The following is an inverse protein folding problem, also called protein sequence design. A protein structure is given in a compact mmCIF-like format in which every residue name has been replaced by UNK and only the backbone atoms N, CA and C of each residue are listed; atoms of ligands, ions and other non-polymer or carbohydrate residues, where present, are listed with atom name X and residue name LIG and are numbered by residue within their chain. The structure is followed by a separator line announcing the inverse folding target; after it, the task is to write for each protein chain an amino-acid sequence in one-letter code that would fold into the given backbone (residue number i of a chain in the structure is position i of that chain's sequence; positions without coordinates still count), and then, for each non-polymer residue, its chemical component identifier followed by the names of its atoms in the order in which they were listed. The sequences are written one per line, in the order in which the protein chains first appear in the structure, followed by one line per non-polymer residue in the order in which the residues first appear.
data_IF_275461088356
#
_entry.id   IF_275461088356
#
_cell.length_a   1.000
_cell.length_b   1.000
_cell.length_c   1.000
_cell.angle_alpha   90.00
_cell.angle_beta   90.00
_cell.angle_gamma   90.00
#
_symmetry.space_group_name_H-M   'P 1'
#
loop_
_entity.id
_entity.type
_entity.pdbx_description
1 polymer ?
#
# COMPACT_ATOMS: atom_id res chain seq x y z
N UNK A 1 -10.95 10.57 -79.32
CA UNK A 1 -10.88 11.63 -79.05
C UNK A 1 -10.12 11.50 -78.06
N UNK A 2 -9.09 12.28 -77.62
CA UNK A 2 -7.82 12.10 -76.93
C UNK A 2 -7.76 12.93 -75.84
N UNK A 3 -6.89 12.60 -75.03
CA UNK A 3 -6.07 12.94 -73.87
C UNK A 3 -6.04 12.54 -72.56
N UNK A 4 -5.30 11.71 -72.18
CA UNK A 4 -3.87 11.51 -71.14
C UNK A 4 -3.45 12.39 -70.51
N UNK A 5 -3.28 12.00 -69.18
CA UNK A 5 -2.71 12.37 -68.71
C UNK A 5 -1.22 13.26 -68.06
N UNK A 6 -1.42 14.56 -67.26
CA UNK A 6 -0.31 15.22 -66.93
C UNK A 6 -0.32 15.18 -65.26
N UNK A 7 0.57 14.84 -64.62
CA UNK A 7 0.63 15.17 -63.56
C UNK A 7 1.59 17.36 -63.46
N UNK A 8 1.47 17.89 -62.84
CA UNK A 8 2.05 19.49 -61.82
C UNK A 8 1.71 19.71 -60.86
N UNK A 9 2.16 19.91 -60.03
CA UNK A 9 2.57 21.07 -59.18
C UNK A 9 1.96 21.30 -57.83
N UNK A 10 2.81 20.71 -56.71
CA UNK A 10 3.46 21.61 -55.57
C UNK A 10 2.45 22.58 -55.46
N UNK A 11 1.81 22.77 -54.28
CA UNK A 11 1.85 23.42 -52.80
C UNK A 11 0.32 23.98 -52.76
N UNK A 12 -0.23 23.50 -51.86
CA UNK A 12 -1.31 23.94 -50.97
C UNK A 12 -1.68 23.43 -49.33
N UNK A 13 -1.09 24.26 -48.58
CA UNK A 13 -1.19 23.70 -47.38
C UNK A 13 -2.53 22.73 -46.81
N UNK A 14 -2.31 21.38 -46.92
CA UNK A 14 -3.23 20.98 -45.94
C UNK A 14 -2.92 21.58 -44.38
N UNK A 15 -3.80 22.33 -44.15
CA UNK A 15 -3.99 22.23 -42.74
C UNK A 15 -4.89 21.43 -42.24
N UNK A 16 -3.95 20.67 -41.77
CA UNK A 16 -3.97 19.66 -40.84
C UNK A 16 -4.47 20.19 -39.53
N UNK A 17 -5.52 20.38 -39.01
CA UNK A 17 -5.60 20.58 -37.84
C UNK A 17 -5.05 19.75 -36.90
N UNK A 18 -4.03 20.14 -36.69
CA UNK A 18 -2.78 18.58 -35.81
C UNK A 18 -3.51 19.09 -34.73
N UNK A 19 -4.85 18.41 -34.16
CA UNK A 19 -4.45 18.64 -32.80
C UNK A 19 -3.25 17.99 -32.03
N UNK A 20 -2.55 18.29 -32.12
CA UNK A 20 -0.88 18.29 -31.72
C UNK A 20 -1.66 18.64 -30.19
N UNK A 21 -2.10 18.09 -29.39
CA UNK A 21 -2.43 18.59 -27.76
C UNK A 21 -1.38 19.61 -27.14
N UNK A 22 -2.17 20.88 -27.00
CA UNK A 22 -1.11 21.57 -25.89
C UNK A 22 -0.83 20.48 -24.62
N UNK A 23 0.20 20.09 -24.70
CA UNK A 23 0.75 19.27 -23.30
C UNK A 23 1.24 20.54 -23.00
N UNK A 24 0.38 21.15 -22.10
CA UNK A 24 0.06 22.23 -21.44
C UNK A 24 1.44 21.56 -19.98
N UNK A 25 2.07 22.79 -19.98
CA UNK A 25 3.78 23.07 -19.61
C UNK A 25 2.88 22.68 -17.36
N UNK A 26 1.55 22.99 -17.35
CA UNK A 26 1.13 22.96 -16.07
C UNK A 26 1.01 21.15 -15.69
N UNK A 27 0.44 20.34 -16.86
CA UNK A 27 1.01 18.74 -16.77
C UNK A 27 2.39 18.83 -16.26
N UNK A 28 2.73 18.84 -17.03
CA UNK A 28 4.64 18.57 -16.78
C UNK A 28 5.10 19.18 -15.24
N UNK A 29 4.36 20.47 -14.95
CA UNK A 29 4.74 21.02 -13.46
C UNK A 29 4.16 20.11 -12.25
N UNK A 30 2.80 19.76 -12.60
CA UNK A 30 2.16 19.17 -11.64
C UNK A 30 2.64 17.29 -11.29
N UNK A 31 3.50 16.58 -12.57
CA UNK A 31 4.23 15.53 -12.48
C UNK A 31 5.45 15.82 -11.62
N UNK A 32 5.70 16.48 -11.98
CA UNK A 32 7.34 17.23 -11.37
C UNK A 32 7.61 16.95 -9.58
N UNK A 33 6.49 17.82 -9.46
CA UNK A 33 5.76 18.10 -8.01
C UNK A 33 5.50 16.76 -7.43
N UNK A 34 4.70 16.14 -8.23
CA UNK A 34 4.11 14.33 -7.25
C UNK A 34 5.29 13.82 -7.83
N UNK A 35 6.16 13.44 -8.71
CA UNK A 35 7.97 13.29 -8.59
C UNK A 35 8.66 13.27 -7.43
N UNK A 36 8.87 14.34 -7.20
CA UNK A 36 9.24 14.79 -5.62
C UNK A 36 8.87 14.55 -4.64
N UNK A 37 6.93 14.65 -4.35
CA UNK A 37 6.80 13.48 -2.98
C UNK A 37 6.60 12.47 -3.09
N UNK A 38 6.50 11.61 -4.07
CA UNK A 38 6.72 10.29 -4.20
C UNK A 38 7.84 9.59 -4.04
N UNK A 39 8.89 10.41 -4.39
CA UNK A 39 10.17 9.95 -4.02
C UNK A 39 10.50 9.50 -2.96
N UNK A 40 10.36 10.59 -1.68
CA UNK A 40 10.33 10.68 -0.72
C UNK A 40 8.99 9.65 0.24
N UNK A 41 8.30 9.52 -0.49
CA UNK A 41 6.92 9.16 0.31
C UNK A 41 7.30 7.24 0.01
N UNK A 42 7.54 6.69 -1.36
CA UNK A 42 7.77 5.76 -0.92
C UNK A 42 8.45 4.70 0.39
N UNK A 43 9.65 4.97 0.81
CA UNK A 43 10.21 4.46 1.61
C UNK A 43 9.65 4.34 3.13
N UNK A 44 8.54 5.07 2.95
CA UNK A 44 7.75 5.73 4.35
C UNK A 44 6.51 4.84 3.67
N UNK A 45 6.10 4.42 2.77
CA UNK A 45 4.35 3.57 2.40
C UNK A 45 5.45 2.08 2.72
N UNK A 46 6.61 1.61 2.60
CA UNK A 46 7.30 0.26 2.73
C UNK A 46 7.33 0.35 3.98
N UNK A 47 8.05 0.67 5.04
CA UNK A 47 7.54 0.85 6.29
C UNK A 47 6.26 0.45 6.93
N UNK A 48 5.52 1.01 6.01
CA UNK A 48 4.08 1.04 6.62
C UNK A 48 3.16 -0.64 5.82
N UNK A 49 3.70 -0.62 5.13
CA UNK A 49 3.58 -2.00 4.79
C UNK A 49 4.33 -3.54 5.59
N UNK A 50 5.55 -3.13 5.84
CA UNK A 50 6.01 -3.82 6.20
C UNK A 50 5.33 -4.18 8.05
N UNK A 51 5.28 -3.04 8.84
CA UNK A 51 4.44 -2.60 10.00
C UNK A 51 3.07 -3.39 10.04
N UNK A 52 2.01 -3.12 9.22
CA UNK A 52 1.05 -3.91 8.70
C UNK A 52 0.84 -5.47 8.81
N UNK A 53 2.40 -6.00 7.90
CA UNK A 53 2.45 -7.45 7.80
C UNK A 53 2.95 -8.30 9.04
N UNK A 54 3.97 -7.23 10.05
CA UNK A 54 4.00 -7.63 11.54
C UNK A 54 3.14 -7.79 12.35
N UNK A 55 2.16 -6.92 12.05
CA UNK A 55 0.71 -7.33 13.12
C UNK A 55 0.08 -9.01 12.28
N UNK A 56 0.17 -8.52 11.26
CA UNK A 56 -0.94 -9.76 10.59
C UNK A 56 -0.27 -11.07 10.91
N UNK A 57 0.88 -11.01 10.85
CA UNK A 57 1.79 -12.59 11.44
C UNK A 57 1.65 -13.06 12.65
N UNK A 58 1.09 -12.08 13.44
CA UNK A 58 1.27 -12.63 15.50
C UNK A 58 0.08 -13.03 15.27
N UNK A 59 -1.37 -12.09 14.68
CA UNK A 59 -2.43 -12.72 13.99
C UNK A 59 -2.69 -14.86 13.84
N UNK A 60 -1.72 -14.15 12.78
CA UNK A 60 -1.81 -16.10 11.97
C UNK A 60 -0.86 -16.93 12.88
N UNK A 61 0.12 -16.45 13.55
CA UNK A 61 0.86 -17.14 14.71
C UNK A 61 -0.14 -17.72 15.77
N UNK A 62 -0.79 -17.16 15.83
CA UNK A 62 -1.52 -17.52 17.12
C UNK A 62 -0.71 -17.35 18.67
N UNK A 63 0.15 -15.82 18.09
CA UNK A 63 1.37 -15.57 19.51
C UNK A 63 0.55 -14.92 20.59
N UNK A 64 1.58 -15.57 21.83
CA UNK A 64 1.09 -14.67 22.93
C UNK A 64 1.12 -13.36 23.37
N UNK A 65 -0.09 -13.02 24.44
CA UNK A 65 -0.42 -11.54 24.36
C UNK A 65 0.96 -10.49 24.23
N UNK A 66 1.96 -11.28 25.19
CA UNK A 66 3.10 -10.11 24.83
C UNK A 66 3.87 -10.08 23.77
N UNK A 67 3.71 -11.15 22.85
CA UNK A 67 4.57 -11.26 21.53
C UNK A 67 3.78 -10.43 20.67
N UNK A 68 2.53 -10.28 20.72
CA UNK A 68 1.13 -9.31 19.81
C UNK A 68 1.58 -7.47 20.63
N UNK A 69 1.86 -7.66 21.94
CA UNK A 69 1.57 -6.10 22.44
C UNK A 69 3.26 -5.51 21.99
N UNK A 70 4.05 -6.56 21.97
CA UNK A 70 5.56 -5.94 21.87
C UNK A 70 5.62 -5.51 20.09
N UNK A 71 4.87 -6.62 19.23
CA UNK A 71 5.31 -6.31 17.62
C UNK A 71 3.51 -4.86 17.17
N UNK A 72 2.64 -5.09 18.20
CA UNK A 72 1.88 -3.54 17.62
C UNK A 72 2.10 -2.55 18.02
N UNK A 73 2.70 -2.32 19.02
CA UNK A 73 3.61 -1.30 19.74
C UNK A 73 4.72 -0.54 18.41
N UNK A 74 5.49 -1.72 18.26
CA UNK A 74 6.56 -1.51 17.19
C UNK A 74 5.95 -1.15 16.10
N UNK A 75 5.18 -1.53 15.37
CA UNK A 75 4.27 -1.54 14.19
C UNK A 75 3.91 -0.21 14.29
N UNK A 76 2.99 -0.06 15.15
CA UNK A 76 1.81 1.56 15.35
C UNK A 76 3.02 2.94 15.46
N UNK A 77 4.32 2.59 16.08
CA UNK A 77 5.43 3.88 16.40
C UNK A 77 5.79 4.03 14.69
N UNK A 78 6.65 3.02 14.11
CA UNK A 78 6.74 2.72 13.32
C UNK A 78 5.69 3.18 11.75
N UNK A 79 4.62 3.21 12.44
CA UNK A 79 3.28 3.82 10.75
C UNK A 79 3.05 5.31 11.65
N UNK A 80 2.64 5.85 12.77
CA UNK A 80 3.04 7.25 13.61
C UNK A 80 4.11 7.91 12.69
N UNK A 81 5.23 6.83 13.04
CA UNK A 81 6.56 8.05 12.36
C UNK A 81 6.48 7.95 10.39
N UNK A 82 6.24 6.88 10.07
CA UNK A 82 6.09 7.03 8.58
C UNK A 82 4.89 7.99 7.98
N UNK A 83 4.22 8.28 8.51
CA UNK A 83 3.04 9.06 8.56
C UNK A 83 3.24 10.83 8.50
N UNK A 84 4.52 11.00 9.53
CA UNK A 84 5.02 11.79 9.88
C UNK A 84 5.72 12.38 8.62
N UNK A 85 6.74 11.47 8.91
CA UNK A 85 7.84 11.71 7.71
C UNK A 85 6.33 11.98 5.93
N UNK A 86 5.65 11.23 6.14
CA UNK A 86 4.64 11.77 4.66
C UNK A 86 4.14 13.14 4.69
N UNK A 87 3.98 13.84 5.90
CA UNK A 87 3.63 15.27 5.83
C UNK A 87 5.14 16.28 6.39
N UNK A 88 6.09 15.54 6.29
CA UNK A 88 7.11 16.41 6.29
C UNK A 88 7.60 16.20 4.65
N UNK A 89 7.11 15.29 3.61
CA UNK A 89 7.56 15.49 2.51
C UNK A 89 6.84 16.71 1.87
N UNK A 90 5.85 16.17 1.77
CA UNK A 90 4.68 17.22 1.72
C UNK A 90 4.70 18.42 1.67
N UNK A 91 5.27 18.94 2.79
CA UNK A 91 5.42 20.44 3.40
C UNK A 91 6.73 20.28 2.68
N UNK A 92 7.56 20.28 2.39
CA UNK A 92 8.86 20.53 1.73
C UNK A 92 8.59 20.61 0.20
N UNK A 93 7.71 19.58 -0.23
CA UNK A 93 7.64 19.71 -1.65
C UNK A 93 6.77 21.30 -2.21
N UNK A 94 6.89 21.76 -1.04
CA UNK A 94 5.72 23.21 -1.61
C UNK A 94 3.93 22.61 -1.88
N UNK A 95 2.89 23.80 -2.39
CA UNK A 95 2.17 23.73 -2.61
C UNK A 95 2.04 22.94 -4.17
N UNK A 96 1.54 21.79 -4.52
CA UNK A 96 1.58 21.58 -5.81
C UNK A 96 0.85 22.75 -7.09
N UNK A 97 1.48 22.91 -8.18
CA UNK A 97 1.26 23.60 -9.12
C UNK A 97 -0.50 23.63 -9.94
N UNK A 98 -1.39 23.75 -8.73
CA UNK A 98 -2.66 23.81 -9.46
C UNK A 98 -3.53 24.79 -8.78
N UNK A 99 -4.50 25.17 -8.90
CA UNK A 99 -5.96 25.82 -8.91
C UNK A 99 -5.74 25.21 -7.27
N UNK A 100 -6.19 25.88 -6.18
CA UNK A 100 -5.98 26.01 -4.72
C UNK A 100 -4.68 24.90 -3.81
N UNK A 101 -3.68 25.04 -5.08
CA UNK A 101 -2.77 24.27 -3.87
C UNK A 101 -1.84 24.92 -2.51
N UNK A 102 -2.14 25.63 -2.05
CA UNK A 102 -1.46 26.10 -0.81
C UNK A 102 -2.81 25.44 -0.05
N UNK A 103 -3.89 25.66 -0.14
CA UNK A 103 -5.08 25.02 0.20
C UNK A 103 -4.48 23.61 0.48
N UNK A 104 -4.97 22.29 -0.90
CA UNK A 104 -4.41 20.89 -0.89
C UNK A 104 -3.33 21.01 -0.28
N UNK A 105 -2.22 21.58 -0.43
CA UNK A 105 -0.63 21.10 1.21
C UNK A 105 -1.00 21.45 2.24
N UNK A 106 -1.64 22.54 2.89
CA UNK A 106 -1.94 22.60 4.46
C UNK A 106 -2.79 21.46 4.54
N UNK A 107 -3.95 21.20 4.01
CA UNK A 107 -4.93 20.50 4.13
C UNK A 107 -4.00 18.62 4.70
N UNK A 108 -3.42 18.69 3.56
CA UNK A 108 -2.70 17.44 3.59
C UNK A 108 -1.61 16.66 4.36
N UNK A 109 -1.23 17.78 4.91
CA UNK A 109 0.12 18.46 5.93
C UNK A 109 -0.76 17.88 7.13
N UNK A 110 -1.87 18.72 7.23
CA UNK A 110 -2.07 18.67 8.52
C UNK A 110 -2.81 17.07 8.74
N UNK A 111 -3.87 16.27 8.22
CA UNK A 111 -4.05 15.34 7.73
C UNK A 111 -3.16 14.04 8.31
N UNK A 112 -1.92 14.19 7.38
CA UNK A 112 -0.76 13.19 7.87
C UNK A 112 0.08 13.26 9.09
N UNK A 113 -0.14 14.49 9.62
CA UNK A 113 0.10 14.46 10.98
C UNK A 113 -0.95 13.90 12.04
N UNK A 114 -2.28 14.26 11.93
CA UNK A 114 -3.30 13.35 12.31
C UNK A 114 -3.11 12.32 12.45
N UNK A 115 -2.59 11.64 11.27
CA UNK A 115 -2.88 10.31 11.09
C UNK A 115 -1.52 9.85 12.17
N UNK A 116 -0.61 10.78 11.73
CA UNK A 116 0.95 10.31 12.81
C UNK A 116 0.74 10.12 14.67
N UNK A 117 -0.54 11.27 14.89
CA UNK A 117 -0.81 11.56 16.49
C UNK A 117 -1.62 10.22 16.69
N UNK A 118 -2.43 9.90 16.06
CA UNK A 118 -3.58 8.59 16.15
C UNK A 118 -2.69 7.33 15.92
N UNK A 119 -2.11 7.09 15.41
CA UNK A 119 -1.13 6.32 15.34
C UNK A 119 -0.36 5.99 16.84
N UNK A 120 0.23 7.12 17.17
CA UNK A 120 1.02 7.12 18.52
C UNK A 120 0.32 6.75 19.22
N UNK A 121 -1.22 6.76 19.75
CA UNK A 121 -2.28 6.98 20.59
C UNK A 121 -2.55 5.24 20.73
N UNK A 122 -2.61 4.81 19.35
CA UNK A 122 -2.43 3.61 19.47
C UNK A 122 -1.39 2.64 20.03
N UNK A 123 -0.18 3.12 19.57
CA UNK A 123 0.91 2.27 20.43
C UNK A 123 1.14 2.78 21.82
N UNK A 124 0.37 4.03 22.33
CA UNK A 124 0.28 3.76 24.01
C UNK A 124 -0.54 2.95 24.26
N UNK A 125 -1.51 2.71 23.72
CA UNK A 125 -2.84 1.76 24.02
C UNK A 125 -2.71 0.57 23.83
N UNK A 126 -1.84 -0.05 23.39
CA UNK A 126 -0.98 -1.14 23.03
C UNK A 126 -0.62 -1.41 24.36
N UNK A 127 0.61 -0.47 24.42
CA UNK A 127 1.71 -0.67 25.71
C UNK A 127 1.09 -0.96 27.41
N UNK A 128 -0.37 -0.15 27.12
CA UNK A 128 -0.64 -0.01 28.15
C UNK A 128 -2.06 -1.73 28.59
N UNK A 129 -1.95 -2.47 27.37
CA UNK A 129 -2.70 -3.87 27.68
C UNK A 129 -1.81 -4.68 28.13
N UNK A 130 -2.99 -5.55 29.21
CA UNK A 130 -2.75 -6.88 29.99
C UNK A 130 -2.49 -7.97 29.57
N UNK A 131 -1.34 -7.84 29.48
CA UNK A 131 -0.44 -9.32 28.44
C UNK A 131 -0.65 -10.60 29.43
N UNK A 132 -1.10 -10.40 30.81
CA UNK A 132 -1.28 -11.55 31.60
C UNK A 132 -2.35 -12.26 32.10
N UNK A 133 -3.59 -11.38 31.47
CA UNK A 133 -5.01 -12.18 31.59
C UNK A 133 -5.57 -12.07 30.50
N UNK A 134 -5.87 -12.91 29.66
CA UNK A 134 -6.07 -13.13 28.44
C UNK A 134 -7.72 -12.86 28.24
N UNK A 135 -8.35 -12.43 28.36
CA UNK A 135 -9.72 -12.25 28.34
C UNK A 135 -9.50 -10.41 28.16
N UNK A 136 -8.89 -9.56 29.48
CA UNK A 136 -8.43 -8.33 29.52
C UNK A 136 -7.85 -7.88 28.26
N UNK A 137 -6.98 -8.52 27.93
CA UNK A 137 -5.99 -8.77 26.69
C UNK A 137 -7.08 -8.67 25.28
N UNK A 138 -7.37 -9.76 24.98
CA UNK A 138 -8.52 -9.75 24.22
C UNK A 138 -9.73 -8.45 24.01
N UNK A 139 -10.26 -8.17 25.39
CA UNK A 139 -10.80 -7.20 25.07
C UNK A 139 -10.48 -5.63 24.85
N UNK A 140 -9.01 -5.40 25.24
CA UNK A 140 -7.96 -3.85 25.37
C UNK A 140 -8.06 -4.01 23.60
N UNK A 141 -7.78 -5.29 22.80
CA UNK A 141 -7.52 -5.33 21.25
C UNK A 141 -8.54 -5.07 20.65
N UNK A 142 -10.08 -5.52 21.18
CA UNK A 142 -11.17 -4.96 20.63
C UNK A 142 -11.14 -3.23 20.57
N UNK A 143 -10.95 -2.44 21.56
CA UNK A 143 -11.14 -1.36 21.85
C UNK A 143 -9.77 -0.47 21.03
N UNK A 144 -8.71 -1.06 20.45
CA UNK A 144 -8.17 -0.70 19.27
C UNK A 144 -8.54 -0.61 18.12
N UNK A 145 -9.05 -1.81 18.17
CA UNK A 145 -9.63 -2.22 16.45
C UNK A 145 -10.96 -0.80 16.59
N UNK A 146 -11.54 -0.83 17.43
CA UNK A 146 -12.38 0.45 17.34
C UNK A 146 -12.07 1.76 17.31
N UNK A 147 -10.70 2.14 17.63
CA UNK A 147 -9.38 3.13 17.26
C UNK A 147 -9.31 3.11 15.97
N UNK A 148 -8.83 1.96 15.26
CA UNK A 148 -8.26 2.02 13.72
C UNK A 148 -9.39 2.15 13.11
N UNK A 149 -10.29 1.41 13.47
CA UNK A 149 -11.82 1.89 12.29
C UNK A 149 -11.73 3.45 12.13
N UNK A 150 -12.09 4.37 13.28
CA UNK A 150 -12.55 5.81 13.38
C UNK A 150 -10.96 6.23 12.84
N UNK A 151 -10.04 5.81 12.56
CA UNK A 151 -8.62 6.18 11.71
C UNK A 151 -8.77 5.62 10.53
N UNK A 152 -9.42 4.40 10.20
CA UNK A 152 -9.52 4.00 8.80
C UNK A 152 -10.42 5.06 8.08
N UNK A 153 -11.86 5.28 8.58
CA UNK A 153 -13.08 5.98 8.04
C UNK A 153 -12.74 7.45 7.93
N UNK A 154 -11.83 8.58 8.58
CA UNK A 154 -11.82 9.98 8.85
C UNK A 154 -10.43 9.82 7.66
N UNK A 155 -9.69 8.73 7.67
CA UNK A 155 -8.12 8.74 6.90
C UNK A 155 -8.94 8.30 5.23
N UNK A 156 -9.70 7.95 5.15
CA UNK A 156 -10.56 7.31 3.58
C UNK A 156 -11.24 9.40 3.11
N UNK A 157 -11.70 9.67 3.86
CA UNK A 157 -11.99 11.03 3.35
C UNK A 157 -11.24 11.63 3.10
N UNK A 158 -10.16 11.61 4.29
CA UNK A 158 -9.07 12.91 3.85
C UNK A 158 -8.63 12.90 2.56
N UNK A 159 -7.95 11.22 2.29
CA UNK A 159 -7.35 10.55 1.63
C UNK A 159 -8.36 10.88 -0.31
N UNK A 160 -9.02 10.01 -0.07
CA UNK A 160 -10.11 10.55 -1.00
C UNK A 160 -10.08 12.26 -1.73
N UNK A 161 -10.04 13.34 -0.94
CA UNK A 161 -9.66 14.77 -1.51
C UNK A 161 -8.00 14.84 -1.95
N UNK A 162 -7.12 13.96 -1.29
CA UNK A 162 -6.02 14.23 -1.82
C UNK A 162 -5.56 13.34 -3.18
N UNK A 163 -6.64 12.01 -3.73
CA UNK A 163 -6.35 11.64 -4.39
C UNK A 163 -7.29 11.82 -5.65
N UNK A 164 -8.45 12.87 -5.23
CA UNK A 164 -9.24 13.84 -6.42
C UNK A 164 -8.67 15.20 -7.27
N UNK A 165 -8.82 14.95 -8.78
CA UNK A 165 -8.25 16.11 -9.56
C UNK A 165 -6.75 15.97 -10.13
N UNK A 166 -6.56 16.96 -10.25
CA UNK A 166 -4.89 16.61 -11.32
C UNK A 166 -4.05 16.37 -10.50
N UNK A 167 -3.79 16.52 -8.99
CA UNK A 167 -2.71 16.21 -7.84
C UNK A 167 -3.04 14.74 -7.92
N UNK A 168 -4.38 14.37 -7.79
CA UNK A 168 -4.42 12.45 -7.63
C UNK A 168 -4.04 12.02 -8.76
N UNK A 169 -4.42 12.45 -9.63
CA UNK A 169 -4.03 11.49 -11.19
C UNK A 169 -2.23 11.96 -11.48
N UNK A 170 -1.84 12.84 -11.20
CA UNK A 170 -0.39 13.11 -11.11
C UNK A 170 0.25 12.00 -10.39
N UNK A 171 0.14 11.92 -8.84
CA UNK A 171 0.78 10.96 -8.07
C UNK A 171 0.62 9.82 -8.23
N UNK A 172 -0.52 9.32 -8.71
CA UNK A 172 -1.12 7.93 -9.47
C UNK A 172 -0.22 7.47 -10.80
N UNK A 173 0.37 8.05 -11.28
CA UNK A 173 1.45 8.37 -12.59
C UNK A 173 2.57 7.58 -12.20
N UNK A 174 2.78 7.91 -10.46
CA UNK A 174 4.36 7.63 -10.02
C UNK A 174 4.02 6.53 -9.82
N UNK A 175 5.83 5.74 -9.77
CA UNK A 175 6.16 4.19 -9.05
C UNK A 175 6.16 4.63 -7.66
N UNK A 176 6.89 6.14 -7.08
CA UNK A 176 6.93 5.70 -5.58
C UNK A 176 5.77 6.23 -4.55
N UNK A 177 4.66 6.04 -5.72
CA UNK A 177 3.04 6.55 -4.74
C UNK A 177 2.57 5.58 -4.63
N UNK A 178 2.82 4.49 -5.51
CA UNK A 178 2.43 3.25 -5.85
C UNK A 178 2.02 1.98 -4.10
N UNK A 179 0.76 1.69 -3.70
CA UNK A 179 1.12 0.96 -2.67
C UNK A 179 2.19 -0.13 -2.94
N UNK A 180 3.31 -0.22 -2.34
CA UNK A 180 4.12 -1.48 -2.05
C UNK A 180 3.59 -2.68 -1.77
N UNK A 181 3.93 -3.79 -2.00
CA UNK A 181 3.51 -5.01 -1.53
C UNK A 181 4.89 -4.89 -0.02
N UNK A 182 4.49 -5.48 0.96
CA UNK A 182 4.85 -5.82 2.23
C UNK A 182 6.27 -6.75 1.68
N UNK A 183 7.95 -6.25 1.72
CA UNK A 183 8.81 -7.03 1.35
C UNK A 183 9.02 -8.24 2.61
N UNK A 184 8.55 -9.47 1.50
CA UNK A 184 9.12 -10.91 2.30
C UNK A 184 10.59 -10.70 3.50
N UNK A 185 9.97 -11.09 4.49
CA UNK A 185 11.54 -10.70 5.37
C UNK A 185 12.35 -12.10 5.11
N UNK A 186 13.22 -11.62 5.04
CA UNK A 186 14.29 -12.93 4.64
C UNK A 186 13.93 -14.23 5.75
N UNK A 187 13.16 -15.27 5.04
CA UNK A 187 13.24 -16.21 6.50
C UNK A 187 14.53 -16.81 6.81
N UNK A 188 15.01 -16.50 8.34
CA UNK A 188 15.84 -17.38 8.88
C UNK A 188 15.57 -18.68 8.23
N UNK A 189 16.38 -19.14 7.08
CA UNK A 189 16.91 -20.10 6.52
C UNK A 189 18.35 -20.37 7.45
N UNK A 190 18.90 -21.88 8.04
CA UNK A 190 19.28 -22.27 8.79
C UNK A 190 20.87 -22.71 7.69
N UNK A 191 22.06 -22.06 8.17
CA UNK A 191 22.85 -22.74 7.56
C UNK A 191 22.77 -24.30 6.86
N UNK A 192 23.26 -24.77 5.68
CA UNK A 192 24.57 -25.86 5.12
C UNK A 192 23.58 -27.03 5.90
N UNK A 193 23.25 -27.92 5.38
CA UNK A 193 24.29 -29.34 5.20
C UNK A 193 23.91 -29.77 3.56
N UNK A 194 25.03 -30.49 2.79
CA UNK A 194 25.06 -30.42 1.51
C UNK A 194 24.83 -31.57 0.97
N UNK A 195 24.00 -32.10 -0.14
CA UNK A 195 24.15 -32.93 -1.15
C UNK A 195 23.45 -34.18 -1.43
N UNK A 196 23.38 -34.48 -2.37
CA UNK A 196 22.31 -35.89 -2.36
C UNK A 196 23.05 -37.23 -2.90
N UNK A 197 21.97 -38.11 -3.29
CA UNK A 197 22.10 -39.28 -4.25
C UNK A 197 20.82 -40.56 -4.12
N UNK A 198 20.69 -39.81 -5.80
CA UNK A 198 20.20 -40.96 -6.69
C UNK A 198 18.98 -42.50 -6.13
N UNK A 199 17.83 -41.97 -6.73
CA UNK A 199 16.87 -43.16 -7.44
C UNK A 199 16.97 -44.35 -7.84
N UNK A 200 16.09 -44.96 -8.25
CA UNK A 200 14.70 -44.94 -7.81
C UNK A 200 14.03 -46.70 -8.58
N UNK A 201 12.61 -47.07 -8.36
CA UNK A 201 12.05 -47.96 -9.06
C UNK A 201 10.80 -48.44 -8.34
N UNK A 202 9.48 -48.71 -7.82
CA UNK A 202 9.03 -48.91 -9.48
C UNK A 202 7.85 -48.60 -9.13
N UNK A 203 6.29 -48.33 -10.12
CA UNK A 203 5.33 -48.99 -10.33
C UNK A 203 4.28 -50.00 -9.82
N UNK A 204 3.08 -50.61 -10.31
CA UNK A 204 1.95 -50.18 -9.53
C UNK A 204 0.93 -51.18 -9.12
N UNK A 205 0.01 -50.87 -8.47
CA UNK A 205 -1.49 -52.00 -8.80
C UNK A 205 -2.08 -51.54 -7.63
N UNK A 206 -3.09 -50.71 -7.82
CA UNK A 206 -4.79 -51.37 -8.25
C UNK A 206 -5.38 -51.51 -7.33
N UNK A 207 -6.59 -51.56 -6.91
CA UNK A 207 -8.06 -51.54 -6.70
C UNK A 207 -8.23 -52.58 -5.33
N UNK A 208 -9.00 -52.69 -4.74
CA UNK A 208 -10.41 -53.44 -4.01
C UNK A 208 -11.24 -52.64 -3.04
N UNK A 209 -11.73 -52.28 -2.84
CA UNK A 209 -13.11 -52.18 -1.45
C UNK A 209 -13.64 -52.99 -2.42
N UNK A 210 -14.53 -54.19 -1.65
CA UNK A 210 -15.75 -53.36 -0.59
C UNK A 210 -15.99 -54.13 0.84
N UNK A 211 -16.95 -53.36 1.53
CA UNK A 211 -17.95 -54.08 2.13
C UNK A 211 -18.65 -53.59 2.92
N UNK A 212 -19.89 -53.22 2.92
CA UNK A 212 -20.70 -52.70 4.08
C UNK A 212 -21.45 -53.46 5.20
N UNK A 213 -21.23 -52.87 6.48
CA UNK A 213 -22.56 -52.88 7.95
C UNK A 213 -23.05 -52.24 8.59
N UNK A 214 -24.50 -52.12 7.79
CA UNK A 214 -25.59 -51.46 8.56
C UNK A 214 -26.80 -51.44 9.66
N UNK A 215 -26.91 -51.12 10.41
CA UNK A 215 -28.04 -50.83 11.57
C UNK A 215 -27.20 -50.90 13.02
N UNK A 216 -27.87 -50.50 13.61
CA UNK A 216 -29.41 -50.46 13.86
C UNK A 216 -29.45 -49.01 15.20
N UNK A 217 -29.84 -48.03 15.28
CA UNK A 217 -31.12 -47.60 15.69
C UNK A 217 -31.99 -47.54 17.06
N UNK A 218 -31.71 -46.64 18.33
CA UNK A 218 -32.93 -46.46 18.71
C UNK A 218 -33.09 -45.07 18.70
#
# INVERSE_FOLDING_TARGET
MNKKLAAALSGGAVLVLALSGCSDDSDDKVNDWAKKVCDQVHPQLQKIANANASIQQQTADNSKPADVQETDSAAFKQISQAYKALGSAVESAGPPPVDDGETTQKEAVKELNASSVAYAKLQEKVDALNTKDQGKFADGLKGIADELNKISTNGDQALKKLQSGEVGTAMAKQEGCQKPTASASPSAGKSDDSEPSTQPSTEPSKEASPSASASKKA
#
